data_IF_342076908920
#
_entry.id   IF_342076908920
#
_cell.length_a   1.000
_cell.length_b   1.000
_cell.length_c   1.000
_cell.angle_alpha   90.00
_cell.angle_beta   90.00
_cell.angle_gamma   90.00
#
_symmetry.space_group_name_H-M   'P 1'
#
loop_
_entity.id
_entity.type
_entity.pdbx_description
1 polymer ?
#
# COMPACT_ATOMS: atom_id res chain seq x y z
N UNK A 1 51.40 -9.20 -35.53
CA UNK A 1 50.43 -8.01 -34.44
C UNK A 1 49.60 -7.18 -34.65
N UNK A 2 48.19 -8.26 -33.80
CA UNK A 2 46.92 -7.22 -33.30
C UNK A 2 46.10 -7.96 -32.69
N UNK A 3 47.05 -7.88 -31.19
CA UNK A 3 46.33 -7.81 -30.11
C UNK A 3 45.05 -7.19 -29.76
N UNK A 4 43.69 -7.74 -29.80
CA UNK A 4 42.58 -7.09 -30.20
C UNK A 4 42.46 -6.84 -28.18
N UNK A 5 42.58 -6.19 -27.66
CA UNK A 5 42.28 -6.30 -26.13
C UNK A 5 40.76 -6.97 -25.72
N UNK A 6 40.75 -8.14 -24.92
CA UNK A 6 39.73 -8.75 -24.46
C UNK A 6 39.05 -7.36 -23.39
N UNK A 7 38.14 -6.99 -23.48
CA UNK A 7 37.73 -6.08 -23.11
C UNK A 7 36.72 -7.08 -21.66
N UNK A 8 37.76 -7.45 -20.33
CA UNK A 8 36.88 -8.34 -19.82
C UNK A 8 35.45 -7.43 -19.29
N UNK A 9 34.02 -7.22 -19.36
CA UNK A 9 33.30 -7.07 -18.80
C UNK A 9 33.16 -7.88 -17.37
N UNK A 10 34.00 -7.35 -16.74
CA UNK A 10 33.63 -7.60 -14.85
C UNK A 10 32.00 -7.45 -14.49
N UNK A 11 31.37 -8.78 -14.62
CA UNK A 11 29.65 -8.04 -14.05
C UNK A 11 29.75 -7.67 -12.47
N UNK A 12 29.24 -6.76 -12.22
CA UNK A 12 29.44 -6.34 -10.29
C UNK A 12 28.53 -7.17 -10.15
N UNK A 13 29.61 -7.62 -8.96
CA UNK A 13 28.58 -8.54 -8.03
C UNK A 13 27.78 -7.96 -7.28
N UNK A 14 26.74 -8.95 -7.07
CA UNK A 14 25.41 -7.71 -6.76
C UNK A 14 26.01 -8.30 -5.40
N UNK A 15 26.18 -7.50 -4.06
CA UNK A 15 26.52 -6.92 -2.61
C UNK A 15 25.25 -8.20 -1.94
N UNK A 16 25.50 -8.81 -0.94
CA UNK A 16 24.51 -9.48 0.13
C UNK A 16 23.78 -8.31 0.78
N UNK A 17 22.35 -8.80 1.32
CA UNK A 17 21.74 -7.42 1.84
C UNK A 17 21.80 -7.55 3.35
N UNK A 18 22.67 -6.51 4.35
CA UNK A 18 23.14 -7.22 5.20
C UNK A 18 23.44 -5.44 5.89
N UNK A 19 23.13 -5.40 7.25
CA UNK A 19 23.52 -3.91 7.93
C UNK A 19 24.59 -3.44 7.32
N UNK A 20 25.80 -3.75 6.48
CA UNK A 20 27.07 -2.94 6.57
C UNK A 20 26.56 -2.67 5.13
N UNK A 21 26.13 -3.24 4.02
CA UNK A 21 25.43 -2.83 2.67
C UNK A 21 24.22 -1.46 2.44
N UNK A 22 23.51 -1.63 4.06
CA UNK A 22 22.46 -0.68 4.34
C UNK A 22 23.60 0.95 4.75
N UNK A 23 24.38 0.58 5.70
CA UNK A 23 25.32 1.64 6.17
C UNK A 23 26.09 2.46 5.08
N UNK A 24 26.32 1.11 3.94
CA UNK A 24 27.18 2.13 2.77
C UNK A 24 25.90 2.55 1.79
N UNK A 25 24.23 2.36 1.71
CA UNK A 25 23.38 2.88 1.42
C UNK A 25 23.37 4.35 1.74
N UNK A 26 23.06 4.70 3.18
CA UNK A 26 23.11 5.67 3.72
C UNK A 26 24.59 6.92 3.06
N UNK A 27 25.44 6.39 3.37
CA UNK A 27 26.74 7.36 2.52
C UNK A 27 26.19 7.42 1.18
N UNK A 28 25.98 6.78 0.12
CA UNK A 28 25.91 7.03 -1.12
C UNK A 28 24.32 7.88 -1.10
N UNK A 29 23.55 7.98 -0.60
CA UNK A 29 22.11 8.28 -0.40
C UNK A 29 22.32 10.05 0.48
N UNK A 30 22.74 10.08 1.29
CA UNK A 30 22.51 11.29 2.33
C UNK A 30 22.62 12.51 1.82
N UNK A 31 23.53 12.66 0.86
CA UNK A 31 23.87 14.18 0.18
C UNK A 31 22.58 14.73 -0.61
N UNK A 32 21.68 13.92 -1.04
CA UNK A 32 20.71 13.60 -2.18
C UNK A 32 19.38 14.02 -1.14
N UNK A 33 18.90 13.18 -0.41
CA UNK A 33 17.77 12.51 -0.04
C UNK A 33 17.89 12.46 1.49
N UNK A 34 17.17 13.20 1.84
CA UNK A 34 16.80 14.09 3.00
C UNK A 34 16.64 13.13 4.19
N UNK A 35 16.83 12.74 5.64
CA UNK A 35 16.13 12.30 6.46
C UNK A 35 14.84 13.05 6.75
N UNK A 36 13.62 11.71 6.99
CA UNK A 36 12.48 12.32 6.89
C UNK A 36 12.01 12.70 8.39
N UNK A 37 10.90 13.02 8.93
CA UNK A 37 11.12 13.14 10.09
C UNK A 37 10.16 12.12 10.75
N UNK A 38 10.68 11.73 12.57
CA UNK A 38 9.83 10.94 12.62
C UNK A 38 9.13 11.82 13.73
N UNK A 39 7.50 11.74 13.64
CA UNK A 39 6.81 12.43 14.10
C UNK A 39 6.11 12.07 15.36
N UNK A 40 6.02 12.18 16.62
CA UNK A 40 4.78 11.53 17.87
C UNK A 40 3.46 11.80 17.39
N UNK A 41 2.64 11.25 17.61
CA UNK A 41 1.36 11.44 17.21
C UNK A 41 0.74 10.99 18.71
N UNK A 42 0.12 12.22 19.66
CA UNK A 42 -0.84 12.45 20.85
C UNK A 42 -2.05 11.63 20.43
N UNK A 43 -2.70 11.32 19.58
CA UNK A 43 -4.15 10.50 19.28
C UNK A 43 -3.56 8.97 18.81
N UNK A 44 -2.43 8.86 18.46
CA UNK A 44 -2.54 6.97 18.30
C UNK A 44 -2.10 6.64 19.33
N UNK A 45 -1.34 7.31 20.25
CA UNK A 45 -0.69 6.97 21.43
C UNK A 45 -1.56 6.77 22.37
N UNK A 46 -2.35 7.89 22.75
CA UNK A 46 -3.46 7.96 23.66
C UNK A 46 -4.45 6.18 23.49
N UNK A 47 -4.73 6.09 22.01
CA UNK A 47 -5.43 5.05 21.33
C UNK A 47 -4.75 3.55 21.94
N UNK A 48 -3.66 3.45 21.81
CA UNK A 48 -2.80 2.46 21.80
C UNK A 48 -2.45 2.21 23.35
N UNK A 49 -2.06 3.24 23.82
CA UNK A 49 -1.54 3.47 25.29
C UNK A 49 0.15 3.38 25.35
N UNK A 50 0.38 3.06 24.11
CA UNK A 50 2.30 3.28 23.60
C UNK A 50 2.25 4.09 23.22
N UNK A 51 3.77 4.73 23.03
CA UNK A 51 4.45 6.05 22.47
C UNK A 51 4.84 5.99 20.90
N UNK A 52 3.81 6.29 20.16
CA UNK A 52 3.36 5.91 18.87
C UNK A 52 4.11 7.22 17.92
N UNK A 53 4.93 6.90 17.08
CA UNK A 53 5.94 7.72 16.20
C UNK A 53 5.37 7.54 14.74
N UNK A 54 5.26 8.57 14.04
CA UNK A 54 5.58 7.95 12.25
C UNK A 54 6.43 8.31 11.58
N UNK A 55 7.07 7.60 11.08
CA UNK A 55 7.99 7.90 9.75
C UNK A 55 7.63 8.65 8.96
N UNK A 56 8.04 10.14 8.84
CA UNK A 56 7.31 10.58 7.47
C UNK A 56 7.78 10.48 6.05
N UNK A 57 7.56 9.39 5.42
CA UNK A 57 7.97 9.02 4.45
C UNK A 57 7.00 9.90 2.87
N UNK A 58 6.22 10.13 3.11
CA UNK A 58 4.94 10.79 2.63
C UNK A 58 5.56 12.74 2.20
N UNK A 59 6.60 12.69 3.16
CA UNK A 59 7.08 14.23 3.08
C UNK A 59 8.39 14.14 2.33
N UNK A 60 8.73 12.69 1.45
CA UNK A 60 10.23 13.31 0.66
C UNK A 60 9.95 13.47 -0.44
N UNK A 61 11.08 13.57 -1.32
CA UNK A 61 11.35 14.73 -2.48
C UNK A 61 10.16 14.20 -3.65
N UNK A 62 10.07 12.69 -3.73
CA UNK A 62 8.88 11.84 -4.78
C UNK A 62 7.84 11.50 -3.97
N UNK A 63 7.53 12.38 -2.66
CA UNK A 63 6.39 11.65 -1.53
C UNK A 63 6.00 10.23 -0.81
N UNK A 64 7.54 9.41 -1.34
CA UNK A 64 7.11 8.03 -1.04
C UNK A 64 8.74 7.58 -0.99
N UNK A 65 8.98 6.63 0.08
CA UNK A 65 10.10 6.22 0.15
C UNK A 65 10.50 5.52 -1.30
N UNK A 66 10.16 5.49 -2.18
CA UNK A 66 10.63 4.88 -3.03
C UNK A 66 12.11 5.86 -4.03
N UNK A 67 12.23 6.72 -3.73
CA UNK A 67 13.64 7.33 -4.05
C UNK A 67 14.81 6.58 -3.53
N UNK A 68 14.85 6.05 -2.07
CA UNK A 68 15.87 5.96 -1.51
C UNK A 68 16.56 4.40 -2.37
N UNK A 69 15.60 3.55 -2.76
CA UNK A 69 16.25 2.01 -3.37
C UNK A 69 16.09 2.68 -4.74
N UNK A 70 15.50 3.50 -5.42
CA UNK A 70 16.26 3.72 -7.04
C UNK A 70 17.14 4.29 -7.16
N UNK A 71 17.37 5.59 -5.96
CA UNK A 71 18.77 6.40 -5.49
C UNK A 71 20.24 5.81 -5.55
N UNK A 72 20.03 4.79 -5.03
CA UNK A 72 20.98 3.51 -4.04
C UNK A 72 21.47 2.41 -5.27
N UNK A 73 20.33 2.21 -6.15
CA UNK A 73 20.47 1.19 -6.97
C UNK A 73 21.42 2.09 -8.33
N UNK A 74 20.98 2.96 -8.41
CA UNK A 74 21.41 3.43 -9.84
C UNK A 74 22.90 4.65 -9.14
N UNK A 75 23.01 4.37 -8.17
CA UNK A 75 24.57 5.46 -7.51
C UNK A 75 25.45 4.41 -7.98
N UNK A 76 25.08 2.96 -7.89
CA UNK A 76 26.36 2.02 -7.59
C UNK A 76 26.70 1.43 -9.27
N UNK A 77 26.06 2.02 -10.29
CA UNK A 77 26.12 1.68 -11.66
C UNK A 77 27.32 1.95 -12.61
N UNK A 78 28.21 0.91 -12.91
CA UNK A 78 29.44 1.70 -13.35
C UNK A 78 29.16 2.24 -14.47
N UNK A 79 30.38 3.02 -15.23
CA UNK A 79 30.51 3.47 -16.64
C UNK A 79 29.67 3.13 -17.73
N UNK A 80 29.71 1.56 -18.08
CA UNK A 80 29.35 1.26 -19.34
C UNK A 80 27.38 0.70 -19.10
N UNK A 81 26.81 0.67 -17.56
CA UNK A 81 25.92 0.62 -17.64
C UNK A 81 25.00 2.13 -17.56
N UNK A 82 25.67 3.18 -16.67
CA UNK A 82 25.56 4.45 -17.02
C UNK A 82 25.27 4.87 -18.50
N UNK A 83 26.00 4.70 -19.15
CA UNK A 83 26.20 4.78 -20.58
C UNK A 83 24.88 4.65 -21.48
N UNK A 84 24.55 2.95 -21.24
CA UNK A 84 23.67 2.01 -21.84
C UNK A 84 21.98 2.84 -21.36
N UNK A 85 21.96 3.47 -19.74
CA UNK A 85 21.01 4.34 -18.79
C UNK A 85 20.14 3.13 -18.23
N UNK A 86 19.10 3.13 -17.88
CA UNK A 86 18.18 2.48 -17.12
C UNK A 86 17.08 2.32 -17.70
N UNK A 87 16.31 0.87 -16.89
CA UNK A 87 14.43 0.65 -17.16
C UNK A 87 14.46 0.47 -16.45
N UNK A 88 12.72 0.90 -16.51
CA UNK A 88 11.98 0.47 -15.28
C UNK A 88 10.95 0.08 -15.99
N UNK A 89 9.72 -0.61 -15.92
CA UNK A 89 8.42 -0.60 -15.54
C UNK A 89 7.29 -0.24 -14.30
N UNK A 90 6.82 0.93 -14.12
CA UNK A 90 5.98 1.58 -13.27
C UNK A 90 5.14 2.78 -13.52
N UNK A 91 3.78 3.34 -13.01
CA UNK A 91 2.89 4.23 -13.28
C UNK A 91 2.80 4.53 -11.99
N UNK A 92 3.77 4.53 -11.19
CA UNK A 92 3.44 5.44 -9.38
C UNK A 92 4.72 5.22 -8.70
N UNK A 93 4.96 5.11 -7.78
CA UNK A 93 5.89 5.61 -6.29
C UNK A 93 7.40 5.49 -7.38
N UNK A 94 7.40 4.28 -7.12
CA UNK A 94 8.76 3.81 -8.08
C UNK A 94 9.39 4.36 -9.51
N UNK A 95 8.65 4.70 -10.51
CA UNK A 95 9.13 5.55 -11.32
C UNK A 95 9.55 6.62 -11.03
N UNK A 96 8.49 7.44 -10.29
CA UNK A 96 9.23 8.78 -9.68
C UNK A 96 10.46 9.15 -8.80
N UNK A 97 10.59 7.97 -8.12
CA UNK A 97 12.08 7.38 -7.58
C UNK A 97 13.21 7.42 -8.41
N UNK A 98 13.23 6.33 -10.00
CA UNK A 98 13.91 6.05 -10.96
C UNK A 98 14.14 7.52 -11.71
N UNK A 99 12.79 8.24 -11.89
CA UNK A 99 12.73 9.59 -12.62
C UNK A 99 13.52 10.27 -12.19
N UNK A 100 13.37 11.06 -10.76
CA UNK A 100 14.08 11.63 -10.04
C UNK A 100 15.99 11.11 -10.03
N UNK A 101 15.78 10.02 -9.64
CA UNK A 101 17.72 9.65 -9.18
C UNK A 101 18.24 9.89 -11.00
N UNK A 102 17.35 9.89 -12.24
CA UNK A 102 17.52 10.37 -13.83
C UNK A 102 18.46 11.23 -14.05
N UNK A 103 17.48 12.15 -13.50
CA UNK A 103 17.71 13.69 -13.24
C UNK A 103 19.03 14.20 -13.00
N UNK A 104 18.95 13.50 -11.60
CA UNK A 104 19.97 14.22 -10.75
C UNK A 104 21.42 13.37 -11.17
N UNK A 105 21.47 12.10 -11.31
CA UNK A 105 22.83 11.55 -11.70
C UNK A 105 22.85 12.07 -13.28
N UNK A 106 22.07 12.59 -13.82
CA UNK A 106 22.49 12.86 -15.72
C UNK A 106 22.27 11.03 -16.34
N UNK A 107 21.48 10.42 -15.81
CA UNK A 107 21.34 9.13 -16.75
C UNK A 107 20.22 9.10 -17.55
N UNK A 108 20.52 8.54 -18.61
CA UNK A 108 19.20 8.59 -19.42
C UNK A 108 18.55 7.06 -18.89
N UNK A 109 16.86 7.52 -18.50
CA UNK A 109 16.07 6.47 -18.06
C UNK A 109 14.66 6.61 -19.27
N UNK A 110 14.27 5.36 -19.49
CA UNK A 110 12.82 4.61 -20.05
C UNK A 110 12.23 3.92 -19.21
N UNK A 111 11.18 4.31 -18.59
CA UNK A 111 10.16 4.04 -17.96
C UNK A 111 8.58 3.89 -19.09
N UNK A 112 8.51 2.21 -18.91
CA UNK A 112 7.35 1.66 -19.17
C UNK A 112 6.19 1.55 -18.11
N UNK A 113 5.06 2.19 -18.95
CA UNK A 113 3.78 2.24 -18.07
C UNK A 113 2.37 2.13 -18.73
N UNK A 114 1.33 1.21 -18.13
CA UNK A 114 0.27 1.07 -19.35
C UNK A 114 -0.18 2.08 -20.06
N UNK A 115 -1.18 2.34 -20.85
CA UNK A 115 -1.31 3.15 -21.90
C UNK A 115 -2.35 4.11 -21.19
N UNK A 116 -3.54 3.39 -20.57
CA UNK A 116 -4.36 3.59 -19.98
C UNK A 116 -4.17 4.63 -18.41
N UNK A 117 -2.49 4.77 -18.01
CA UNK A 117 -2.01 4.96 -17.31
C UNK A 117 -2.70 6.72 -17.19
N UNK A 118 -3.35 6.93 -15.78
CA UNK A 118 -3.46 8.53 -15.75
C UNK A 118 -2.81 9.65 -15.96
N UNK A 119 -3.04 10.46 -16.99
CA UNK A 119 -2.35 11.62 -16.94
C UNK A 119 -1.58 12.25 -16.13
N UNK A 120 -2.28 12.48 -14.65
CA UNK A 120 -1.31 13.42 -13.53
C UNK A 120 -0.42 12.13 -13.05
N UNK A 121 -0.41 10.78 -13.20
CA UNK A 121 0.91 9.89 -12.92
C UNK A 121 1.91 10.29 -13.83
N UNK A 122 1.49 10.36 -15.06
CA UNK A 122 2.78 10.53 -16.16
C UNK A 122 3.05 11.70 -16.33
N UNK A 123 2.35 12.51 -16.09
CA UNK A 123 3.29 14.07 -15.64
C UNK A 123 3.92 14.37 -14.80
N UNK A 124 3.43 13.99 -13.22
CA UNK A 124 4.38 13.58 -12.00
C UNK A 124 5.84 13.07 -12.85
N UNK A 125 5.61 11.55 -13.29
CA UNK A 125 7.28 10.87 -13.50
C UNK A 125 7.70 11.66 -14.47
N UNK A 126 6.78 12.40 -15.63
CA UNK A 126 8.05 14.20 -16.03
C UNK A 126 8.14 14.53 -15.76
N UNK A 127 7.95 15.10 -14.59
CA UNK A 127 8.08 16.89 -13.67
C UNK A 127 9.17 15.79 -13.19
N UNK A 128 8.99 14.40 -12.47
CA UNK A 128 10.55 14.27 -11.96
C UNK A 128 11.86 14.26 -12.66
N UNK A 129 11.63 13.58 -14.02
CA UNK A 129 12.62 12.69 -14.80
C UNK A 129 13.18 13.91 -16.00
N UNK A 130 12.50 15.46 -16.42
CA UNK A 130 12.84 16.01 -17.02
C UNK A 130 13.51 15.77 -18.16
N UNK A 131 14.57 16.31 -18.83
CA UNK A 131 15.22 15.77 -20.34
C UNK A 131 15.81 14.40 -20.03
N UNK A 132 15.68 13.49 -18.99
CA UNK A 132 16.54 12.18 -18.54
C UNK A 132 15.29 10.79 -18.63
N UNK A 133 14.74 11.48 -19.06
CA UNK A 133 13.38 10.45 -18.41
C UNK A 133 12.45 10.36 -20.03
N UNK A 134 12.34 9.00 -20.60
CA UNK A 134 11.43 9.07 -21.67
C UNK A 134 10.53 7.85 -20.85
N UNK A 135 8.99 8.18 -21.64
CA UNK A 135 8.12 7.63 -20.94
C UNK A 135 7.47 6.38 -22.30
N UNK A 136 7.12 5.75 -21.96
CA UNK A 136 6.70 4.63 -23.00
C UNK A 136 5.44 4.13 -22.52
N UNK A 137 4.57 3.96 -23.25
CA UNK A 137 3.12 3.81 -22.71
C UNK A 137 2.64 2.17 -23.64
N UNK A 138 2.67 1.50 -23.20
CA UNK A 138 2.75 0.08 -24.10
C UNK A 138 1.36 -0.51 -23.50
N UNK A 139 0.88 -1.57 -24.07
CA UNK A 139 -0.14 -2.51 -23.57
C UNK A 139 -1.39 -1.63 -22.56
N UNK A 140 -2.40 -2.59 -22.07
CA UNK A 140 -3.45 -1.61 -20.85
C UNK A 140 -2.70 -2.46 -19.42
N UNK A 141 -2.19 -3.04 -19.19
CA UNK A 141 -2.01 -4.02 -18.20
C UNK A 141 -0.19 -3.65 -17.84
N UNK A 142 -0.50 -3.67 -16.30
CA UNK A 142 0.97 -3.43 -15.93
C UNK A 142 2.44 -4.86 -16.55
N UNK A 143 1.92 -6.36 -16.34
CA UNK A 143 2.05 -7.21 -16.89
C UNK A 143 2.86 -6.85 -18.57
N UNK A 144 2.13 -6.46 -19.10
CA UNK A 144 2.56 -5.65 -20.85
C UNK A 144 3.35 -4.71 -20.73
N UNK A 145 3.13 -3.63 -19.89
CA UNK A 145 4.58 -2.99 -19.85
C UNK A 145 5.52 -3.86 -18.93
N UNK A 146 5.69 -4.16 -18.25
CA UNK A 146 7.13 -4.72 -17.58
C UNK A 146 7.57 -6.04 -18.99
N UNK A 147 7.07 -6.25 -19.49
CA UNK A 147 7.36 -7.07 -20.89
C UNK A 147 8.36 -6.49 -21.83
N UNK A 148 7.30 -5.46 -22.16
CA UNK A 148 7.99 -4.04 -22.76
C UNK A 148 9.49 -3.59 -22.21
N UNK A 149 9.64 -3.32 -21.09
CA UNK A 149 10.67 -3.08 -19.92
C UNK A 149 12.14 -4.23 -20.26
N UNK A 150 11.57 -5.36 -20.31
CA UNK A 150 12.54 -6.68 -20.25
C UNK A 150 13.06 -6.80 -21.57
N UNK A 151 11.85 -6.71 -22.35
CA UNK A 151 12.50 -6.69 -24.19
C UNK A 151 13.28 -5.47 -24.54
N UNK A 152 13.65 -4.07 -23.91
CA UNK A 152 13.93 -3.16 -23.76
C UNK A 152 15.69 -3.01 -23.47
N UNK A 153 15.69 -4.14 -22.23
CA UNK A 153 17.10 -4.20 -21.36
C UNK A 153 17.77 -5.00 -22.50
N UNK A 154 17.22 -6.28 -22.69
CA UNK A 154 17.39 -7.25 -23.87
C UNK A 154 18.17 -6.90 -25.25
N UNK A 155 17.38 -5.47 -25.64
CA UNK A 155 17.79 -5.10 -26.65
C UNK A 155 19.01 -4.15 -26.92
N UNK A 156 19.36 -3.22 -25.51
CA UNK A 156 19.89 -2.39 -25.14
C UNK A 156 20.81 -2.01 -24.53
N UNK A 157 20.96 -3.16 -24.05
CA UNK A 157 21.95 -3.43 -22.15
C UNK A 157 21.65 -2.40 -21.21
N UNK A 158 20.76 -1.75 -20.99
CA UNK A 158 20.38 -0.85 -20.40
C UNK A 158 20.43 -1.65 -18.74
N UNK A 159 20.23 -1.05 -18.15
CA UNK A 159 20.03 -1.88 -16.02
C UNK A 159 18.21 -1.52 -15.89
N UNK A 160 17.82 -2.95 -15.44
CA UNK A 160 16.41 -2.77 -15.18
C UNK A 160 16.70 -2.49 -13.57
N UNK A 161 15.72 -1.32 -13.66
CA UNK A 161 15.89 -1.05 -11.50
C UNK A 161 14.41 -1.87 -11.32
N UNK A 162 14.42 -2.99 -10.15
CA UNK A 162 13.56 -3.42 -9.93
C UNK A 162 12.79 -2.65 -8.88
N UNK A 163 11.50 -2.59 -8.42
CA UNK A 163 10.41 -1.78 -7.53
C UNK A 163 10.77 -2.50 -6.28
N UNK A 164 11.16 -3.22 -6.22
CA UNK A 164 11.88 -3.90 -4.77
C UNK A 164 12.25 -5.56 -5.08
N UNK A 165 12.63 -6.02 -5.73
CA UNK A 165 13.40 -7.37 -5.82
C UNK A 165 15.11 -6.79 -6.46
N UNK A 166 16.01 -6.26 -5.57
CA UNK A 166 16.95 -6.05 -5.83
C UNK A 166 17.51 -5.43 -4.46
N UNK A 167 18.43 -6.47 -3.87
CA UNK A 167 19.28 -6.61 -2.92
C UNK A 167 20.00 -4.77 -3.12
N UNK A 168 19.96 -3.84 -3.60
CA UNK A 168 20.80 -2.46 -3.65
C UNK A 168 19.16 -1.70 -3.54
N UNK A 169 18.08 -2.04 -4.16
CA UNK A 169 17.05 -1.73 -3.91
C UNK A 169 16.46 -1.64 -2.74
N UNK A 170 16.73 -2.43 -2.07
CA UNK A 170 15.82 -3.12 -0.61
C UNK A 170 16.90 -2.54 0.72
N UNK A 171 18.47 -2.61 -0.12
CA UNK A 171 19.26 -2.01 0.98
C UNK A 171 19.04 -0.29 1.01
N UNK A 172 18.88 0.55 -0.07
CA UNK A 172 18.25 1.79 0.15
C UNK A 172 17.36 1.82 0.83
N UNK A 173 16.08 1.16 0.57
CA UNK A 173 14.63 0.92 1.50
C UNK A 173 15.24 0.91 2.89
N UNK A 174 15.91 0.03 3.36
CA UNK A 174 16.77 0.20 4.70
C UNK A 174 17.08 0.74 5.69
N UNK A 175 17.74 1.87 4.62
CA UNK A 175 18.07 3.38 5.51
C UNK A 175 17.01 4.23 5.96
N UNK A 176 16.19 3.56 6.38
CA UNK A 176 14.75 4.48 6.76
C UNK A 176 14.83 3.72 8.53
N UNK A 177 15.40 2.08 8.25
CA UNK A 177 15.56 1.91 9.80
C UNK A 177 16.56 2.84 10.85
N UNK A 178 17.67 2.93 10.16
CA UNK A 178 19.12 3.75 10.61
C UNK A 178 18.78 5.14 10.77
N UNK A 179 17.73 6.01 9.94
CA UNK A 179 16.96 6.98 10.71
C UNK A 179 16.53 6.82 11.90
N UNK A 180 14.92 5.55 11.82
CA UNK A 180 14.56 5.78 12.95
C UNK A 180 15.31 5.37 14.49
N UNK A 181 16.20 4.57 14.10
CA UNK A 181 16.54 4.76 15.57
C UNK A 181 18.18 5.61 16.09
N UNK A 182 17.98 6.25 14.92
CA UNK A 182 19.08 7.55 15.29
C UNK A 182 18.36 8.96 15.49
N UNK A 183 16.93 9.22 15.39
CA UNK A 183 16.11 9.60 15.81
C UNK A 183 15.67 9.22 17.10
N UNK A 184 15.06 8.10 17.54
CA UNK A 184 14.74 7.68 18.88
C UNK A 184 15.41 8.09 19.79
N UNK A 185 14.94 8.65 21.00
CA UNK A 185 16.11 8.89 22.10
C UNK A 185 15.22 7.88 23.05
N UNK A 186 14.62 6.69 22.88
CA UNK A 186 14.27 5.62 23.49
C UNK A 186 14.49 4.47 22.75
N UNK A 187 14.26 3.30 23.28
CA UNK A 187 14.90 2.01 22.35
C UNK A 187 13.91 1.62 21.25
N UNK A 188 13.57 1.40 19.99
CA UNK A 188 12.25 0.81 19.23
C UNK A 188 11.69 -0.45 19.77
N UNK A 189 10.30 -0.66 20.17
CA UNK A 189 9.69 -1.74 20.70
C UNK A 189 9.36 -2.08 19.71
N UNK A 190 8.28 -1.17 18.77
CA UNK A 190 8.05 -2.66 17.67
C UNK A 190 7.81 -1.29 15.98
N UNK A 191 8.32 -1.81 15.56
CA UNK A 191 7.62 -1.24 13.94
C UNK A 191 6.78 -1.69 13.34
N UNK A 192 6.22 -1.07 12.49
CA UNK A 192 4.62 -1.58 11.86
C UNK A 192 5.05 -0.85 10.49
N UNK A 193 5.23 -1.86 9.24
CA UNK A 193 5.67 -1.47 7.55
C UNK A 193 4.88 -2.07 6.78
N UNK A 194 4.29 -1.31 6.05
CA UNK A 194 3.09 -1.79 4.63
C UNK A 194 4.28 -2.58 3.96
N UNK A 195 3.62 -4.07 3.59
CA UNK A 195 4.19 -4.91 2.36
C UNK A 195 3.36 -5.03 1.33
N UNK A 196 4.12 -4.67 0.08
CA UNK A 196 3.56 -4.83 -1.54
C UNK A 196 4.64 -5.71 -1.60
N UNK A 197 5.96 -5.78 -2.32
CA UNK A 197 6.38 -6.33 -3.20
C UNK A 197 7.89 -6.92 -1.97
N UNK A 198 7.30 -6.12 -1.01
CA UNK A 198 8.64 -6.26 0.37
C UNK A 198 9.77 -6.17 0.46
N UNK A 199 10.34 -5.55 -0.66
CA UNK A 199 11.94 -4.97 -0.53
C UNK A 199 11.90 -3.69 0.76
N UNK A 200 10.92 -2.91 0.86
CA UNK A 200 11.05 -2.34 2.26
C UNK A 200 11.15 -2.97 3.78
N UNK A 201 10.38 -3.64 3.57
CA UNK A 201 10.32 -4.60 4.79
C UNK A 201 11.30 -5.66 5.16
N UNK A 202 12.18 -6.13 3.96
CA UNK A 202 13.10 -6.99 3.83
C UNK A 202 14.55 -5.80 4.38
N UNK A 203 14.92 -4.53 3.73
CA UNK A 203 15.48 -3.90 4.54
C UNK A 203 15.80 -3.26 5.49
N UNK A 204 14.41 -2.99 6.01
CA UNK A 204 14.32 -2.31 7.44
C UNK A 204 14.58 -3.98 8.31
N UNK A 205 13.92 -5.27 8.21
CA UNK A 205 13.98 -6.08 9.09
C UNK A 205 15.45 -6.88 9.17
N UNK A 206 16.19 -6.85 7.83
CA UNK A 206 17.82 -6.60 7.79
C UNK A 206 18.36 -6.10 8.99
N UNK A 207 18.23 -4.58 8.88
CA UNK A 207 18.89 -3.70 9.61
C UNK A 207 18.93 -3.92 11.28
N UNK A 208 17.63 -4.08 11.51
CA UNK A 208 16.85 -4.23 13.21
C UNK A 208 17.63 -5.20 13.23
N UNK A 209 17.38 -6.91 12.77
CA UNK A 209 18.02 -7.58 13.28
C UNK A 209 19.26 -7.92 13.99
N UNK A 210 19.94 -6.62 12.50
CA UNK A 210 21.66 -6.72 13.71
C UNK A 210 21.99 -5.78 14.70
N UNK A 211 21.19 -4.51 14.21
CA UNK A 211 21.57 -3.11 15.02
C UNK A 211 20.56 -3.23 16.32
N UNK A 212 19.57 -3.56 16.13
CA UNK A 212 18.51 -3.57 16.99
C UNK A 212 17.48 -4.77 17.31
N UNK A 213 18.35 -6.26 17.31
CA UNK A 213 17.73 -7.93 17.50
C UNK A 213 16.31 -7.53 18.51
N UNK A 214 15.98 -6.62 19.11
CA UNK A 214 15.12 -7.08 20.37
C UNK A 214 13.66 -6.04 20.11
N UNK A 215 14.01 -5.20 18.21
CA UNK A 215 12.76 -4.52 17.77
C UNK A 215 12.05 -5.67 17.32
N UNK A 216 10.51 -5.75 17.66
CA UNK A 216 9.22 -6.85 16.70
C UNK A 216 9.21 -5.91 15.55
N UNK A 217 8.82 -6.49 14.71
CA UNK A 217 8.58 -6.23 13.37
C UNK A 217 7.43 -6.88 12.83
N UNK A 218 6.34 -5.75 12.15
CA UNK A 218 4.85 -6.20 11.68
C UNK A 218 4.89 -5.90 10.67
N UNK A 219 4.94 -6.89 10.12
CA UNK A 219 4.58 -6.66 8.16
C UNK A 219 3.05 -6.57 8.05
N UNK A 220 2.65 -5.29 7.20
CA UNK A 220 0.73 -5.30 6.89
C UNK A 220 0.83 -5.42 5.70
N UNK A 221 -0.51 -6.20 5.28
CA UNK A 221 -0.41 -6.30 3.48
C UNK A 221 -1.91 -5.66 3.41
N UNK A 222 -2.18 -5.65 2.38
CA UNK A 222 -4.16 -5.28 2.66
C UNK A 222 -4.25 -6.88 2.21
N UNK A 223 -5.88 -7.21 2.61
CA UNK A 223 -6.11 -8.51 2.56
C UNK A 223 -6.72 -8.70 1.17
N UNK A 224 -6.98 -8.05 0.48
CA UNK A 224 -7.18 -8.36 -1.32
C UNK A 224 -5.38 -8.29 -2.03
N UNK A 225 -4.45 -8.27 -1.64
CA UNK A 225 -2.94 -8.57 -1.55
C UNK A 225 -2.27 -9.04 -1.16
N UNK A 226 -2.09 -10.14 -0.47
CA UNK A 226 -1.40 -10.79 0.87
C UNK A 226 -0.35 -11.91 0.60
N UNK A 227 0.53 -10.95 -0.55
CA UNK A 227 1.19 -12.40 -1.31
C UNK A 227 2.52 -12.62 -0.28
N UNK A 228 2.81 -11.77 0.12
CA UNK A 228 3.86 -12.21 1.16
C UNK A 228 3.62 -13.17 2.17
N UNK A 229 2.01 -13.34 2.69
CA UNK A 229 1.79 -14.02 3.45
C UNK A 229 1.71 -15.46 2.62
N UNK A 230 0.88 -15.19 1.61
CA UNK A 230 0.68 -16.55 0.64
C UNK A 230 2.25 -17.03 0.23
N UNK A 231 3.33 -16.51 0.07
CA UNK A 231 4.26 -17.05 0.21
C UNK A 231 4.82 -17.90 1.31
N UNK A 232 4.71 -17.19 2.29
CA UNK A 232 5.39 -17.85 3.91
C UNK A 232 4.74 -19.22 3.80
N UNK A 233 3.00 -19.49 3.91
CA UNK A 233 2.54 -20.31 3.73
C UNK A 233 2.77 -21.61 2.89
N UNK A 234 3.23 -20.94 1.73
CA UNK A 234 3.16 -22.23 0.43
C UNK A 234 4.97 -22.44 0.97
N UNK A 235 5.54 -21.85 1.82
CA UNK A 235 6.89 -22.02 2.29
C UNK A 235 7.92 -21.56 0.48
N UNK A 236 7.31 -20.58 -0.41
CA UNK A 236 7.90 -20.25 -1.31
C UNK A 236 7.47 -19.31 -1.81
N UNK A 237 7.82 -17.63 -3.07
CA UNK A 237 6.86 -17.16 -3.94
C UNK A 237 6.09 -17.89 -4.82
N UNK A 238 4.73 -17.42 -4.89
CA UNK A 238 3.61 -17.85 -5.45
C UNK A 238 2.85 -16.99 -6.05
N UNK A 239 2.00 -16.85 -6.89
CA UNK A 239 1.54 -16.37 -7.57
C UNK A 239 -0.02 -16.18 -7.22
N UNK A 240 -0.83 -15.28 -6.77
CA UNK A 240 -2.11 -14.71 -6.02
C UNK A 240 -3.10 -14.94 -7.86
N UNK A 241 -4.01 -15.22 -7.86
CA UNK A 241 -4.68 -15.86 -9.17
C UNK A 241 -5.56 -14.38 -9.16
N UNK A 242 -5.63 -13.54 -8.27
CA UNK A 242 -6.53 -12.05 -8.01
C UNK A 242 -5.81 -11.20 -7.34
N UNK A 243 -6.15 -9.94 -7.69
CA UNK A 243 -5.52 -9.07 -6.79
C UNK A 243 -6.42 -7.95 -6.39
N UNK A 244 -7.15 -7.42 -5.54
CA UNK A 244 -7.50 -6.18 -5.47
C UNK A 244 -6.48 -5.25 -5.92
N UNK A 245 -7.16 -4.29 -6.79
CA UNK A 245 -5.63 -2.83 -7.13
C UNK A 245 -6.28 -1.62 -6.50
N UNK A 246 -6.99 -1.73 -5.29
CA UNK A 246 -7.40 -0.39 -4.79
C UNK A 246 -6.32 -0.05 -3.73
N UNK A 247 -5.17 -0.97 -3.29
CA UNK A 247 -3.88 -0.21 -2.67
C UNK A 247 -3.07 -0.40 -3.59
N UNK A 248 -2.60 0.38 -4.77
CA UNK A 248 -2.04 0.22 -5.67
C UNK A 248 -0.78 0.04 -5.59
N UNK A 249 0.07 0.60 -4.19
CA UNK A 249 1.40 0.82 -4.16
C UNK A 249 1.62 -0.29 -3.21
N UNK A 250 0.85 -1.35 -2.42
CA UNK A 250 1.14 -2.68 -1.94
C UNK A 250 0.21 -4.05 -2.77
N UNK A 251 -0.58 -3.53 -3.88
CA UNK A 251 -1.11 -4.58 -5.10
C UNK A 251 -0.42 -5.16 -5.82
N UNK A 252 0.37 -6.35 -5.08
CA UNK A 252 0.91 -6.99 -5.80
C UNK A 252 0.88 -8.65 -5.81
N UNK A 253 1.18 -8.84 -7.03
CA UNK A 253 0.33 -10.65 -7.28
C UNK A 253 1.60 -11.68 -6.54
N UNK A 254 2.81 -11.26 -6.34
CA UNK A 254 3.30 -12.23 -6.52
C UNK A 254 5.05 -11.71 -5.89
N UNK A 255 5.24 -11.83 -4.58
CA UNK A 255 6.47 -11.34 -3.83
C UNK A 255 7.47 -11.46 -4.40
N UNK A 256 8.51 -10.62 -4.04
CA UNK A 256 10.30 -10.83 -4.76
C UNK A 256 10.75 -12.45 -4.16
N UNK A 257 11.44 -12.21 -4.85
CA UNK A 257 12.43 -13.09 -4.04
C UNK A 257 13.59 -13.26 -3.24
N UNK A 258 14.12 -11.78 -3.35
CA UNK A 258 14.96 -11.60 -2.73
C UNK A 258 14.10 -10.88 -1.61
N UNK A 259 12.76 -10.14 -1.13
CA UNK A 259 12.51 -9.98 0.21
C UNK A 259 12.08 -11.65 0.98
N UNK A 260 11.51 -12.22 -0.15
CA UNK A 260 10.79 -13.71 0.56
C UNK A 260 11.82 -14.00 1.32
N UNK A 261 13.14 -14.41 0.32
CA UNK A 261 14.38 -15.25 1.58
C UNK A 261 14.72 -14.25 2.84
N UNK A 262 14.37 -12.95 2.80
CA UNK A 262 15.05 -12.32 3.80
C UNK A 262 14.12 -12.70 5.29
N UNK A 263 12.90 -12.19 4.88
CA UNK A 263 11.69 -12.16 5.65
C UNK A 263 11.46 -13.86 5.94
N UNK A 264 11.48 -14.96 5.16
CA UNK A 264 11.88 -16.14 5.80
C UNK A 264 12.91 -16.59 6.69
N UNK A 265 14.02 -16.14 6.03
CA UNK A 265 14.97 -16.10 7.00
C UNK A 265 15.61 -15.62 8.63
N UNK A 266 14.75 -14.46 8.10
CA UNK A 266 14.72 -14.22 10.39
C UNK A 266 13.33 -14.43 10.38
N UNK A 267 12.75 -15.32 10.18
CA UNK A 267 11.65 -16.04 10.56
C UNK A 267 10.25 -15.79 11.36
N UNK A 268 10.20 -14.54 10.04
CA UNK A 268 8.63 -14.30 10.50
C UNK A 268 7.54 -15.14 10.02
N UNK A 269 6.70 -14.94 11.20
CA UNK A 269 5.92 -15.76 11.18
C UNK A 269 4.13 -14.98 10.80
N UNK A 270 3.07 -15.80 10.18
CA UNK A 270 2.13 -15.40 9.28
C UNK A 270 1.00 -15.92 10.63
N UNK A 271 0.33 -14.39 10.69
CA UNK A 271 -0.67 -14.75 12.16
C UNK A 271 -2.38 -15.01 11.69
N UNK A 272 -2.69 -14.39 10.65
CA UNK A 272 -4.13 -14.51 10.22
C UNK A 272 -4.18 -14.49 8.68
N UNK A 273 -4.62 -16.35 8.23
CA UNK A 273 -4.55 -16.20 6.81
C UNK A 273 -6.06 -17.11 6.72
N UNK A 274 -7.48 -16.83 5.87
CA UNK A 274 -8.19 -17.34 5.60
C UNK A 274 -7.82 -19.34 5.93
N UNK A 275 -6.62 -19.97 5.11
CA UNK A 275 -6.57 -20.77 5.01
C UNK A 275 -6.10 -21.09 6.73
N UNK A 276 -6.07 -20.77 7.88
CA UNK A 276 -4.99 -21.29 9.06
C UNK A 276 -6.46 -21.20 9.81
N UNK A 277 -6.82 -22.19 10.94
CA UNK A 277 -8.01 -22.32 12.16
C UNK A 277 -7.57 -21.23 13.08
N UNK A 278 -8.40 -20.33 13.20
CA UNK A 278 -8.59 -18.98 13.76
C UNK A 278 -7.96 -19.11 15.12
N UNK A 279 -7.03 -18.97 15.37
CA UNK A 279 -6.93 -18.06 16.75
C UNK A 279 -6.87 -16.08 16.21
N UNK A 280 -7.69 -15.65 16.00
CA UNK A 280 -7.62 -14.09 16.15
C UNK A 280 -7.61 -13.93 17.69
N UNK A 281 -6.86 -14.23 18.14
CA UNK A 281 -5.88 -13.85 18.97
C UNK A 281 -5.60 -12.40 18.75
N UNK A 282 -5.92 -11.11 19.34
CA UNK A 282 -5.03 -9.66 19.08
C UNK A 282 -3.95 -9.72 19.22
N UNK A 283 -3.15 -9.73 17.85
CA UNK A 283 -1.64 -9.64 18.49
C UNK A 283 -0.86 -9.19 19.54
N UNK A 284 -0.51 -9.81 20.35
CA UNK A 284 -0.35 -9.07 21.61
C UNK A 284 1.80 -9.48 21.09
N UNK A 285 1.54 -7.60 20.61
CA UNK A 285 3.76 -7.85 20.60
C UNK A 285 4.20 -7.62 21.67
N UNK A 286 4.59 -8.47 22.15
CA UNK A 286 5.54 -8.62 23.06
C UNK A 286 6.98 -7.71 22.86
N UNK A 287 6.85 -6.19 23.58
CA UNK A 287 7.91 -5.28 23.72
C UNK A 287 9.03 -5.87 23.82
N UNK A 288 10.41 -5.66 23.08
CA UNK A 288 11.64 -6.13 23.21
C UNK A 288 11.99 -7.33 22.77
N UNK A 289 10.75 -8.53 22.41
CA UNK A 289 11.16 -10.15 21.61
C UNK A 289 11.61 -10.18 20.67
N UNK A 290 12.12 -9.23 19.99
CA UNK A 290 12.80 -9.71 18.64
C UNK A 290 11.92 -10.23 17.63
N UNK A 291 10.34 -10.19 17.79
CA UNK A 291 9.26 -11.13 17.46
C UNK A 291 8.83 -10.55 15.23
N UNK A 292 9.03 -11.34 14.51
CA UNK A 292 8.62 -10.69 13.41
C UNK A 292 7.51 -11.60 12.64
N UNK A 293 6.26 -10.86 12.86
CA UNK A 293 4.80 -11.19 12.19
C UNK A 293 4.29 -10.88 11.01
N UNK A 294 3.41 -11.27 10.23
CA UNK A 294 2.87 -11.16 8.96
C UNK A 294 1.65 -10.82 9.01
N UNK A 295 0.76 -9.78 9.14
CA UNK A 295 -0.63 -9.73 9.04
C UNK A 295 -1.24 -9.18 7.98
N UNK A 296 -2.93 -9.09 7.77
CA UNK A 296 -3.45 -8.73 6.95
C UNK A 296 -4.44 -7.56 7.52
N UNK A 297 -4.66 -6.58 6.23
CA UNK A 297 -5.86 -5.23 7.06
C UNK A 297 -6.92 -5.22 6.03
N UNK A 298 -8.00 -5.32 6.25
CA UNK A 298 -9.07 -4.48 5.00
C UNK A 298 -8.74 -3.57 4.84
N UNK A 299 -9.19 -3.12 3.09
CA UNK A 299 -9.13 -2.01 2.57
C UNK A 299 -9.81 -1.24 3.11
N UNK A 300 -11.24 -1.24 3.33
CA UNK A 300 -12.12 -0.54 3.96
C UNK A 300 -10.93 0.33 5.82
N UNK A 301 -10.83 -0.56 6.62
CA UNK A 301 -10.45 -0.05 7.55
C UNK A 301 -8.83 0.88 6.85
N UNK A 302 -8.25 0.42 6.22
CA UNK A 302 -7.64 1.26 5.57
C UNK A 302 -7.96 2.75 4.95
N UNK A 303 -9.03 2.72 4.80
CA UNK A 303 -9.53 3.96 4.17
C UNK A 303 -10.31 4.81 5.47
N UNK A 304 -10.49 4.61 6.80
CA UNK A 304 -10.62 4.76 7.56
C UNK A 304 -9.83 5.24 8.03
N UNK A 305 -8.31 4.37 7.99
CA UNK A 305 -7.16 5.28 8.85
C UNK A 305 -6.34 6.08 7.99
N UNK A 306 -6.70 6.47 6.61
CA UNK A 306 -6.62 7.82 5.55
C UNK A 306 -7.33 8.75 5.69
N UNK A 307 -8.92 8.79 6.13
CA UNK A 307 -9.25 9.79 6.67
C UNK A 307 -9.04 10.58 8.34
N UNK A 308 -9.24 9.39 8.82
CA UNK A 308 -8.61 9.84 10.30
C UNK A 308 -7.07 10.69 10.40
N UNK A 309 -5.80 10.19 9.71
CA UNK A 309 -5.03 11.31 9.03
C UNK A 309 -5.35 12.28 8.56
N UNK A 310 -5.94 12.12 7.59
CA UNK A 310 -6.39 13.83 7.21
C UNK A 310 -7.02 14.69 8.18
N UNK A 311 -8.26 13.85 8.61
CA UNK A 311 -8.73 15.14 9.33
C UNK A 311 -8.07 15.24 10.58
N UNK A 312 -7.50 14.10 11.26
CA UNK A 312 -6.87 14.83 12.84
C UNK A 312 -5.87 15.05 12.45
N UNK A 313 -4.66 14.80 11.93
CA UNK A 313 -3.13 15.09 11.39
C UNK A 313 -2.85 16.19 10.39
N UNK A 314 -3.87 16.27 9.55
CA UNK A 314 -3.73 16.83 8.41
C UNK A 314 -2.54 16.15 7.64
N UNK A 315 -2.45 15.09 7.79
CA UNK A 315 -1.51 14.05 6.36
C UNK A 315 -2.11 13.70 5.19
N UNK A 316 -1.71 14.02 4.18
CA UNK A 316 -2.07 13.03 3.17
C UNK A 316 -1.70 11.76 2.77
N UNK A 317 -2.32 11.01 3.35
CA UNK A 317 -1.56 9.35 3.22
C UNK A 317 -2.34 9.04 1.73
N UNK A 318 -1.39 8.38 1.09
CA UNK A 318 -2.01 6.89 -0.23
C UNK A 318 -2.67 6.27 0.67
N UNK A 319 -3.61 4.85 0.15
CA UNK A 319 -3.60 3.62 0.74
C UNK A 319 -2.60 2.87 1.29
N UNK A 320 -1.55 2.83 0.69
CA UNK A 320 -0.04 2.04 1.32
C UNK A 320 0.72 3.01 1.90
N UNK A 321 0.01 3.97 2.75
CA UNK A 321 0.30 4.94 3.25
C UNK A 321 0.18 5.09 4.47
N UNK A 322 -1.38 4.62 4.59
CA UNK A 322 -2.01 4.35 5.71
C UNK A 322 -1.79 3.19 6.28
N UNK A 323 -1.42 1.99 5.53
CA UNK A 323 -1.68 0.03 6.19
C UNK A 323 -1.11 -0.28 7.58
N UNK A 324 -0.06 0.28 7.75
CA UNK A 324 0.33 0.31 9.18
C UNK A 324 -0.04 1.28 10.46
N UNK A 325 -0.74 2.16 9.71
CA UNK A 325 -1.97 2.78 11.31
C UNK A 325 -3.29 2.20 11.29
N UNK A 326 -3.92 1.43 10.05
CA UNK A 326 -5.05 0.81 9.74
C UNK A 326 -4.96 -0.78 10.90
N UNK A 327 -2.99 -0.48 10.89
CA UNK A 327 -3.24 -2.41 11.77
C UNK A 327 -3.30 -1.94 13.34
N UNK A 328 -2.98 -0.74 13.61
CA UNK A 328 -2.71 -0.56 15.16
C UNK A 328 -4.02 -0.61 15.86
N UNK A 329 -5.65 -0.89 15.72
CA UNK A 329 -6.69 -1.31 16.15
C UNK A 329 -6.47 -3.03 16.49
N UNK A 330 -6.15 -3.66 15.61
CA UNK A 330 -5.64 -4.76 15.76
C UNK A 330 -4.41 -5.43 16.08
N UNK A 331 -3.87 -4.78 17.12
CA UNK A 331 -2.63 -4.48 17.78
C UNK A 331 -2.70 -4.06 19.38
N UNK A 332 -1.79 -5.06 19.96
CA UNK A 332 -1.95 -4.85 21.25
C UNK A 332 -0.50 -4.63 22.22
N UNK A 333 -0.13 -3.60 22.56
CA UNK A 333 1.18 -2.86 23.06
C UNK A 333 1.12 -3.16 24.46
N UNK A 334 2.49 -3.24 24.46
CA UNK A 334 2.64 -2.74 26.37
C UNK A 334 2.36 -1.28 26.48
N UNK A 335 1.68 -0.78 27.50
CA UNK A 335 1.38 0.53 28.26
C UNK A 335 2.97 1.41 27.84
N UNK A 336 3.32 2.43 26.99
CA UNK A 336 4.22 3.50 27.20
C UNK A 336 5.44 2.42 26.24
N UNK A 337 5.21 1.34 25.62
CA UNK A 337 6.36 1.09 24.56
C UNK A 337 6.54 1.58 23.64
N UNK A 338 7.55 1.85 22.85
CA UNK A 338 7.76 2.93 21.84
C UNK A 338 7.66 2.11 19.95
N UNK A 339 6.50 2.98 19.43
CA UNK A 339 5.87 1.90 18.45
C UNK A 339 6.32 2.99 17.18
N UNK A 340 6.83 2.65 16.48
CA UNK A 340 7.16 3.07 15.13
C UNK A 340 6.11 2.60 14.01
N UNK A 341 4.80 3.97 13.28
CA UNK A 341 4.32 3.51 11.93
C UNK A 341 5.08 4.26 10.59
N UNK A 342 5.52 3.54 9.37
CA UNK A 342 5.89 4.13 8.49
C UNK A 342 4.43 4.74 7.58
N UNK A 343 4.72 5.78 7.20
CA UNK A 343 3.95 6.65 6.39
C UNK A 343 4.76 6.27 5.21
N UNK A 344 4.18 5.53 4.48
CA UNK A 344 5.21 5.14 2.93
C UNK A 344 5.65 5.84 2.18
N UNK A 345 3.66 6.82 1.82
CA UNK A 345 3.57 7.37 0.98
C UNK A 345 2.44 8.24 0.76
N UNK A 346 2.63 9.73 0.31
CA UNK A 346 1.21 10.20 -0.15
C UNK A 346 1.01 10.50 -1.38
N UNK A 347 1.28 9.75 -2.42
CA UNK A 347 0.78 10.25 -3.65
C UNK A 347 -0.66 9.27 -4.02
N UNK A 348 -1.44 10.32 -3.19
CA UNK A 348 -3.01 9.75 -3.82
C UNK A 348 -3.66 11.16 -4.75
N UNK A 349 -4.78 10.83 -5.14
CA UNK A 349 -5.97 11.51 -5.91
C UNK A 349 -6.52 12.03 -5.41
N UNK A 350 -7.03 13.27 -5.52
CA UNK A 350 -7.94 13.72 -4.92
C UNK A 350 -9.49 13.02 -5.03
N UNK A 351 -9.43 12.67 -6.37
CA UNK A 351 -11.16 12.15 -7.15
C UNK A 351 -11.39 10.69 -6.82
N UNK A 352 -10.32 10.12 -6.08
CA UNK A 352 -10.14 9.17 -5.14
C UNK A 352 -10.77 8.70 -3.63
N UNK A 353 -11.38 9.80 -3.35
CA UNK A 353 -11.49 10.45 -1.95
C UNK A 353 -13.17 9.75 -1.96
N UNK A 354 -14.03 9.96 -3.24
CA UNK A 354 -15.29 9.26 -3.24
C UNK A 354 -15.43 7.84 -2.72
N UNK A 355 -14.85 7.06 -3.41
CA UNK A 355 -14.33 5.34 -3.05
C UNK A 355 -13.92 5.28 -1.78
N UNK A 356 -12.66 6.07 -1.43
CA UNK A 356 -12.30 6.24 -0.17
C UNK A 356 -13.37 6.44 1.44
N UNK A 357 -14.32 7.15 0.85
CA UNK A 357 -15.21 7.57 1.96
C UNK A 357 -16.21 6.52 1.95
N UNK A 358 -16.61 5.96 0.62
CA UNK A 358 -17.69 4.70 0.31
C UNK A 358 -17.35 3.36 1.11
N UNK A 359 -15.72 3.10 1.18
CA UNK A 359 -15.30 1.74 1.65
C UNK A 359 -15.06 2.29 3.26
N UNK A 360 -14.67 3.16 3.53
CA UNK A 360 -14.48 2.90 4.87
C UNK A 360 -16.03 3.35 5.28
N UNK A 361 -17.04 3.92 4.80
CA UNK A 361 -18.53 3.78 5.85
C UNK A 361 -19.42 2.35 5.48
N UNK A 362 -18.59 1.75 4.33
CA UNK A 362 -18.90 0.30 4.44
C UNK A 362 -18.42 -0.51 5.34
N UNK A 363 -17.10 0.01 5.73
CA UNK A 363 -16.53 -1.07 6.89
C UNK A 363 -16.99 -1.02 8.41
N UNK A 364 -17.49 0.50 8.79
CA UNK A 364 -17.85 0.85 10.25
C UNK A 364 -18.79 0.12 10.24
N UNK A 365 -19.60 -0.16 9.09
CA UNK A 365 -21.19 -1.28 9.17
C UNK A 365 -21.89 0.44 9.16
N UNK A 366 -22.19 1.27 8.41
CA UNK A 366 -22.92 2.88 8.53
C UNK A 366 -23.26 2.77 6.97
N UNK A 367 -22.56 2.42 6.03
CA UNK A 367 -23.61 2.47 4.71
C UNK A 367 -23.56 1.51 4.39
N UNK A 368 -24.93 1.25 3.67
CA UNK A 368 -25.69 -0.32 3.00
C UNK A 368 -26.32 0.12 2.00
N UNK A 369 -26.62 -0.73 0.96
CA UNK A 369 -27.17 -0.79 0.05
C UNK A 369 -28.63 -1.57 -0.26
N UNK A 370 -29.68 -1.08 -1.22
CA UNK A 370 -30.50 -1.97 -1.10
C UNK A 370 -31.13 -2.10 -2.19
N UNK A 371 -32.15 -3.01 -2.92
CA UNK A 371 -33.00 -2.79 -4.00
C UNK A 371 -34.24 -2.83 -3.12
N UNK A 372 -35.11 -1.87 -3.37
CA UNK A 372 -36.34 -1.39 -2.96
C UNK A 372 -37.30 -1.29 -3.57
N UNK A 373 -38.30 -2.50 -3.67
CA UNK A 373 -39.02 -2.69 -5.13
C UNK A 373 -40.59 -1.61 -4.50
N UNK A 374 -40.40 -0.23 -4.72
CA UNK A 374 -41.25 0.68 -4.13
C UNK A 374 -42.87 0.30 -5.06
N UNK A 375 -43.97 0.50 -4.80
CA UNK A 375 -45.49 0.25 -5.04
C UNK A 375 -45.55 1.58 -5.63
N UNK A 376 -46.42 1.08 -7.23
CA UNK A 376 -46.43 2.51 -8.17
C UNK A 376 -47.81 3.27 -7.40
N UNK A 377 -47.84 3.40 -5.99
CA UNK A 377 -48.92 4.50 -5.55
C UNK A 377 -48.45 5.88 -4.72
N UNK A 378 -49.35 6.89 -5.02
CA UNK A 378 -49.06 8.28 -4.15
C UNK A 378 -48.01 8.16 -2.79
N UNK A 379 -46.85 8.62 -2.21
CA UNK A 379 -46.54 8.80 -1.01
C UNK A 379 -45.98 7.82 -0.52
N UNK A 380 -45.46 6.50 -1.55
CA UNK A 380 -44.70 5.12 -1.18
C UNK A 380 -43.38 5.73 -0.59
N UNK A 381 -42.55 6.78 -1.19
CA UNK A 381 -41.32 6.79 -0.86
C UNK A 381 -41.28 7.54 0.51
N UNK A 382 -42.60 8.44 0.67
CA UNK A 382 -42.79 9.28 1.65
C UNK A 382 -42.99 8.37 2.80
N UNK A 383 -44.22 7.43 2.72
CA UNK A 383 -43.62 6.60 3.69
C UNK A 383 -42.42 5.73 3.85
N UNK A 384 -41.42 5.48 3.41
CA UNK A 384 -40.18 4.67 3.44
C UNK A 384 -39.40 5.73 4.23
N UNK A 385 -39.47 6.93 3.74
CA UNK A 385 -38.63 8.09 4.71
C UNK A 385 -39.29 8.24 6.05
N UNK A 386 -40.40 7.99 6.20
CA UNK A 386 -41.65 8.38 7.91
C UNK A 386 -41.14 6.61 8.36
N UNK A 387 -41.31 5.59 8.09
CA UNK A 387 -41.52 4.64 8.80
C UNK A 387 -40.71 4.33 8.39
N UNK A 388 -39.29 3.79 7.83
CA UNK A 388 -38.78 2.62 7.79
C UNK A 388 -37.25 3.55 8.02
N UNK A 389 -37.17 4.78 7.81
CA UNK A 389 -35.65 5.19 8.15
C UNK A 389 -35.58 5.67 10.06
N UNK A 390 -34.50 5.72 10.01
CA UNK A 390 -34.39 6.09 11.57
C UNK A 390 -33.92 7.74 11.77
N UNK A 391 -34.56 8.58 12.44
CA UNK A 391 -34.27 9.58 13.08
C UNK A 391 -32.86 10.02 12.44
N UNK A 392 -32.24 9.30 12.41
CA UNK A 392 -30.19 10.08 12.41
C UNK A 392 -29.82 9.26 11.09
N UNK A 393 -31.04 8.09 10.18
CA UNK A 393 -30.57 7.48 8.91
C UNK A 393 -30.39 8.27 7.60
N UNK A 394 -29.78 8.75 6.90
CA UNK A 394 -29.66 9.31 5.74
C UNK A 394 -29.81 8.84 4.48
N UNK A 395 -30.36 9.03 3.27
CA UNK A 395 -30.34 8.50 1.88
C UNK A 395 -29.28 8.84 1.47
N UNK A 396 -27.76 8.35 1.19
CA UNK A 396 -26.76 8.72 0.64
C UNK A 396 -26.99 8.00 -1.05
N UNK A 397 -27.48 7.75 -1.83
CA UNK A 397 -27.96 7.04 -2.91
C UNK A 397 -29.33 6.78 -3.11
N UNK A 398 -29.98 7.69 -4.47
CA UNK A 398 -31.23 6.50 -4.26
C UNK A 398 -31.64 6.64 -6.31
N UNK A 399 -31.27 5.37 -6.99
CA UNK A 399 -31.00 5.35 -8.16
C UNK A 399 -32.67 4.67 -8.46
N UNK A 400 -33.67 5.44 -9.24
CA UNK A 400 -35.06 4.81 -9.48
C UNK A 400 -35.71 4.63 -11.13
N UNK A 401 -35.58 3.66 -11.70
CA UNK A 401 -35.53 3.25 -12.85
C UNK A 401 -37.06 3.02 -13.30
N UNK A 402 -37.64 4.24 -13.63
CA UNK A 402 -39.16 4.34 -14.03
C UNK A 402 -39.39 3.17 -15.28
N UNK A 403 -40.14 1.75 -14.77
CA UNK A 403 -40.47 1.37 -15.92
C UNK A 403 -41.71 1.48 -16.24
N UNK A 404 -42.36 1.61 -17.65
CA UNK A 404 -43.85 1.63 -18.12
C UNK A 404 -44.12 0.31 -17.54
N UNK A 405 -45.68 -0.44 -17.70
CA UNK A 405 -46.24 -1.26 -17.24
C UNK A 405 -45.53 -2.02 -16.35
N UNK A 406 -45.21 -1.70 -14.86
CA UNK A 406 -45.07 -2.55 -13.59
C UNK A 406 -45.71 -1.82 -12.77
N UNK A 407 -46.55 -3.64 -11.94
CA UNK A 407 -47.19 -2.61 -10.13
C UNK A 407 -45.93 -2.05 -9.33
N UNK A 408 -44.93 -2.29 -9.51
CA UNK A 408 -43.71 -1.53 -8.85
C UNK A 408 -42.88 -1.17 -9.71
N UNK A 409 -41.72 -0.06 -9.10
CA UNK A 409 -40.67 0.20 -9.48
C UNK A 409 -39.20 -0.23 -8.80
N UNK A 410 -38.22 -0.70 -8.80
CA UNK A 410 -36.95 -1.18 -8.38
C UNK A 410 -36.79 0.07 -8.32
N UNK A 411 -36.13 0.63 -6.99
CA UNK A 411 -34.72 1.61 -6.72
C UNK A 411 -33.75 1.15 -5.82
N UNK A 412 -32.87 1.51 -6.40
CA UNK A 412 -31.41 1.38 -5.58
C UNK A 412 -31.39 2.13 -4.33
N UNK A 413 -31.34 2.06 -3.32
CA UNK A 413 -31.25 2.71 -2.25
C UNK A 413 -29.87 2.28 -1.29
N UNK A 414 -29.37 3.60 -1.06
CA UNK A 414 -27.91 3.72 -0.06
C UNK A 414 -28.39 4.12 0.92
N UNK A 415 -28.02 3.68 2.16
CA UNK A 415 -28.54 4.44 3.20
C UNK A 415 -27.18 4.44 4.14
N UNK A 416 -27.01 5.18 4.75
CA UNK A 416 -26.23 5.57 5.46
C UNK A 416 -27.49 6.11 6.75
N UNK A 417 -26.30 5.39 8.40
CA UNK A 417 -26.94 4.79 9.34
C UNK A 417 -25.95 6.24 10.46
N UNK A 418 -26.77 6.36 11.29
CA UNK A 418 -26.34 7.19 12.22
C UNK A 418 -25.35 6.71 13.54
N UNK A 419 -25.57 5.36 13.12
CA UNK A 419 -25.04 4.07 14.10
C UNK A 419 -24.98 2.66 13.41
N UNK A 420 -23.86 2.10 13.57
CA UNK A 420 -23.40 0.89 13.18
C UNK A 420 -24.68 -0.41 13.61
N UNK A 421 -24.89 -0.23 15.26
CA UNK A 421 -26.26 -0.65 16.08
C UNK A 421 -27.79 -0.91 15.45
N UNK A 422 -27.95 0.02 14.46
CA UNK A 422 -28.81 0.60 14.45
C UNK A 422 -29.09 -0.11 12.98
N UNK A 423 -28.82 -0.85 12.23
CA UNK A 423 -28.32 -1.76 11.24
C UNK A 423 -29.76 -3.13 11.80
N UNK A 424 -30.07 -3.97 12.37
CA UNK A 424 -30.75 -4.84 13.09
C UNK A 424 -32.24 -4.11 12.75
N UNK A 425 -32.57 -2.72 13.52
CA UNK A 425 -33.34 -2.40 13.74
C UNK A 425 -33.77 -1.77 11.97
N UNK A 426 -33.33 -1.13 11.64
CA UNK A 426 -33.79 -0.83 10.25
C UNK A 426 -34.31 -2.03 9.60
N UNK A 427 -33.31 -3.54 9.32
CA UNK A 427 -33.71 -4.49 8.56
C UNK A 427 -35.32 -4.99 9.58
N UNK A 428 -35.60 -4.60 10.52
CA UNK A 428 -36.95 -5.02 10.75
C UNK A 428 -37.81 -4.43 10.71
N UNK A 429 -37.64 -2.57 10.09
CA UNK A 429 -38.34 -2.23 9.47
C UNK A 429 -38.62 -2.35 8.51
N UNK A 430 -37.72 -2.50 7.48
CA UNK A 430 -37.88 -2.91 6.51
C UNK A 430 -39.04 -3.96 5.51
N UNK A 431 -38.72 -5.21 6.82
CA UNK A 431 -39.57 -6.62 6.63
C UNK A 431 -40.47 -6.46 7.25
N UNK A 432 -41.30 -5.41 7.58
CA UNK A 432 -42.31 -4.82 7.95
C UNK A 432 -43.28 -3.87 7.17
N UNK A 433 -42.06 -3.21 6.80
CA UNK A 433 -43.13 -2.42 5.53
C UNK A 433 -43.61 -3.24 4.21
N UNK A 434 -44.84 -2.43 3.49
CA UNK A 434 -45.35 -2.94 2.44
C UNK A 434 -44.57 -3.13 1.07
N UNK A 435 -43.29 -3.02 1.13
CA UNK A 435 -42.34 -3.11 0.29
C UNK A 435 -41.81 -4.37 0.28
N UNK A 436 -40.76 -5.06 -1.02
CA UNK A 436 -39.91 -5.91 -0.66
C UNK A 436 -39.00 -5.16 -1.01
N UNK A 437 -37.79 -5.32 -0.02
CA UNK A 437 -36.41 -4.94 -0.20
C UNK A 437 -35.07 -6.47 0.07
N UNK A 438 -34.29 -5.91 -0.66
CA UNK A 438 -32.77 -6.69 -0.60
C UNK A 438 -31.60 -6.38 -0.30
N UNK A 439 -31.33 -6.67 0.92
CA UNK A 439 -30.07 -5.81 1.09
C UNK A 439 -28.90 -6.41 0.03
N UNK A 440 -28.02 -5.73 -0.62
CA UNK A 440 -26.71 -6.01 -1.44
C UNK A 440 -25.69 -5.98 -0.13
N UNK A 441 -25.14 -7.06 -0.04
CA UNK A 441 -23.98 -7.49 0.47
C UNK A 441 -22.38 -7.25 0.06
N UNK A 442 -21.94 -6.32 0.45
CA UNK A 442 -20.64 -6.08 -0.02
C UNK A 442 -19.78 -7.61 -0.50
N UNK A 443 -19.36 -7.01 -1.79
CA UNK A 443 -18.46 -8.66 -2.23
C UNK A 443 -19.19 -9.57 -3.16
N UNK A 444 -20.72 -8.79 -3.23
CA UNK A 444 -21.83 -10.49 -4.14
C UNK A 444 -21.48 -9.70 -5.52
N UNK A 445 -21.92 -9.98 -6.40
CA UNK A 445 -21.83 -10.01 -7.64
C UNK A 445 -22.20 -9.13 -7.85
N UNK A 446 -23.50 -8.56 -7.43
CA UNK A 446 -24.34 -7.22 -7.44
C UNK A 446 -24.01 -5.82 -7.33
N UNK A 447 -23.11 -5.99 -6.20
CA UNK A 447 -22.10 -5.04 -4.80
C UNK A 447 -20.98 -4.55 -6.35
N UNK A 448 -21.14 -5.51 -6.90
CA UNK A 448 -19.70 -4.92 -7.78
C UNK A 448 -19.94 -4.03 -9.29
N UNK A 449 -21.67 -3.64 -9.21
CA UNK A 449 -21.88 -3.16 -10.41
C UNK A 449 -22.41 -1.73 -9.88
N UNK A 450 -22.08 -1.51 -8.20
CA UNK A 450 -22.19 0.16 -7.67
C UNK A 450 -21.20 0.47 -7.70
N UNK A 451 -20.12 0.03 -7.31
CA UNK A 451 -18.66 0.73 -7.26
C UNK A 451 -17.52 0.11 -8.27
#
# INVERSE_FOLDING_TARGET
>A
MSNSPDVVVTKSTVPALDAQEIDAAIERIQHVIAATPLQYSDRLSALTGAHVYLKREDLQGVRSYKIRGAYNLIAQLNEAERAAGVVTASAGNHAQGVAFACRTMQIKGRIYVPANTPKQKRDRIRAHGGAFVELFMIGETYDAAAAAAAEDVAETGATMVPPFDDVRTAAGQGTIAAEILTQLDAPLDTIVVPVGGGGCIAGIATYLHERSPKTSIVGIEPSGAASMTAALVAGGPVTLPDVDPFVDGAAVKRIGDVPYEVVSRLGAAVVSHASLPLVARQLQTRSGSGSFVVNQIDEGAICTAMLELYQSEGIIAEPAGALSVAALQNLTFEPGSTVVCLISGGNNDVSRYGEILERSLVHLGLKHYFLVDFPQEPGALRRFLSDVLGPDDDIALFEYVKRNNRETGAALVGIELGSADGLAALLERMERAPMQSERLEPGSPAYRYLT
#
